data_IF_093972218282
#
_entry.id   IF_093972218282
#
_cell.length_a   1.000
_cell.length_b   1.000
_cell.length_c   1.000
_cell.angle_alpha   90.00
_cell.angle_beta   90.00
_cell.angle_gamma   90.00
#
_symmetry.space_group_name_H-M   'P 1'
#
loop_
_entity.id
_entity.type
_entity.pdbx_description
1 polymer ?
#
# COMPACT_ATOMS: atom_id res chain seq x y z
N UNK A 1 1.55 -2.49 -11.81
CA UNK A 1 2.21 -3.61 -10.71
C UNK A 1 1.11 -3.57 -9.80
N UNK A 2 0.40 -3.97 -10.18
CA UNK A 2 -0.97 -5.10 -9.22
C UNK A 2 -0.99 -6.02 -9.30
N UNK A 3 -0.20 -6.62 -8.29
CA UNK A 3 -0.11 -8.19 -8.53
C UNK A 3 -0.89 -8.79 -7.43
N UNK A 4 -2.14 -8.86 -7.45
CA UNK A 4 -3.20 -9.68 -6.55
C UNK A 4 -2.50 -11.16 -6.39
N UNK A 5 -1.87 -11.49 -5.47
CA UNK A 5 -1.47 -12.62 -5.24
C UNK A 5 -2.92 -13.17 -4.24
N UNK A 6 -3.68 -13.94 -5.58
CA UNK A 6 -4.95 -14.55 -5.41
C UNK A 6 -4.24 -16.78 -5.34
N UNK A 7 -4.01 -16.99 -4.20
CA UNK A 7 -4.33 -18.55 -4.20
C UNK A 7 -2.80 -19.08 -4.38
N UNK A 8 -2.90 -19.73 -3.08
CA UNK A 8 -2.05 -21.15 -3.00
C UNK A 8 -2.54 -21.96 -1.39
N UNK A 9 -3.38 -22.46 -1.51
CA UNK A 9 -3.13 -22.86 0.53
C UNK A 9 -3.10 -24.37 0.39
N UNK A 10 -2.63 -24.89 0.31
CA UNK A 10 -2.01 -26.17 0.32
C UNK A 10 -1.74 -26.78 1.69
N UNK A 11 -2.76 -27.25 2.43
CA UNK A 11 -2.69 -28.12 3.69
C UNK A 11 -1.54 -28.80 4.20
N UNK A 12 -0.54 -28.56 4.88
CA UNK A 12 0.43 -29.54 5.78
C UNK A 12 -0.04 -29.27 7.47
N UNK A 13 -0.44 -30.32 7.78
CA UNK A 13 -1.08 -30.72 9.14
C UNK A 13 0.53 -31.18 9.80
N UNK A 14 0.77 -30.60 10.65
CA UNK A 14 1.96 -31.04 11.85
C UNK A 14 1.53 -31.13 12.88
N UNK A 15 1.40 -31.93 14.09
CA UNK A 15 1.29 -31.38 15.52
C UNK A 15 2.06 -31.75 16.32
N UNK A 16 2.16 -30.96 16.58
CA UNK A 16 3.10 -30.41 17.83
C UNK A 16 2.76 -29.56 19.31
N UNK A 17 2.49 -30.41 21.00
CA UNK A 17 2.24 -30.11 21.89
C UNK A 17 3.61 -29.76 22.73
N UNK A 18 2.85 -28.78 23.58
CA UNK A 18 3.72 -28.23 24.70
C UNK A 18 3.63 -26.88 24.68
N UNK A 19 3.63 -26.38 26.10
CA UNK A 19 3.06 -26.66 27.55
C UNK A 19 3.14 -25.21 28.03
N UNK A 20 2.02 -24.78 28.79
CA UNK A 20 1.67 -23.95 29.55
C UNK A 20 2.46 -23.88 30.69
N UNK A 21 3.10 -22.36 30.82
CA UNK A 21 3.13 -21.81 32.35
C UNK A 21 3.00 -20.17 31.88
N UNK A 22 2.07 -20.06 32.67
CA UNK A 22 1.33 -18.99 33.74
C UNK A 22 2.91 -18.52 34.51
N UNK A 23 2.85 -16.84 33.58
CA UNK A 23 4.27 -16.55 34.83
C UNK A 23 3.24 -14.67 34.91
N UNK A 24 3.11 -14.34 35.92
CA UNK A 24 2.02 -13.15 36.59
C UNK A 24 2.86 -12.53 37.18
N UNK A 25 3.08 -11.10 37.18
CA UNK A 25 3.28 -10.08 37.67
C UNK A 25 3.75 -8.59 36.58
N UNK A 26 4.18 -7.45 37.36
CA UNK A 26 2.74 -6.60 38.16
C UNK A 26 2.78 -5.24 37.61
N UNK A 27 2.03 -4.37 38.17
CA UNK A 27 0.96 -3.41 37.39
C UNK A 27 1.67 -2.20 37.17
N UNK A 28 1.99 -1.74 35.83
CA UNK A 28 2.58 -0.22 36.09
C UNK A 28 2.10 0.93 36.64
N UNK A 29 3.12 2.22 36.76
CA UNK A 29 2.78 2.92 37.39
C UNK A 29 2.11 3.87 36.61
N UNK A 30 1.23 4.56 37.34
CA UNK A 30 0.41 5.66 36.46
C UNK A 30 1.65 7.27 37.16
N UNK A 31 1.48 7.85 36.03
CA UNK A 31 1.87 9.68 35.90
C UNK A 31 0.88 10.34 35.48
N UNK A 32 0.90 11.62 35.91
CA UNK A 32 -0.29 12.15 36.10
C UNK A 32 -1.15 13.16 35.11
N UNK A 33 -2.08 13.06 35.38
CA UNK A 33 -3.20 14.13 34.77
C UNK A 33 -2.97 15.52 35.10
N UNK A 34 -2.65 15.97 33.91
CA UNK A 34 -2.26 17.74 33.52
C UNK A 34 -3.75 18.82 34.32
N UNK A 35 -3.36 19.58 34.67
CA UNK A 35 -4.22 20.25 35.78
C UNK A 35 -5.24 21.20 34.94
N UNK A 36 -6.47 20.95 35.10
CA UNK A 36 -7.44 22.18 34.53
C UNK A 36 -7.27 22.85 35.50
N UNK A 37 -7.09 24.21 34.80
CA UNK A 37 -7.46 25.59 36.21
C UNK A 37 -9.20 26.07 36.07
N UNK A 38 -9.31 26.26 37.31
CA UNK A 38 -10.87 26.70 37.74
C UNK A 38 -10.63 27.97 37.37
N UNK A 39 -11.73 28.68 37.32
CA UNK A 39 -11.97 30.52 37.75
C UNK A 39 -13.16 30.04 38.86
N UNK A 40 -12.79 30.29 40.21
CA UNK A 40 -13.87 30.92 40.86
C UNK A 40 -14.40 32.72 40.39
N UNK A 41 -15.46 32.35 40.35
CA UNK A 41 -16.59 33.73 41.20
C UNK A 41 -17.80 33.74 41.76
N UNK A 42 -18.37 34.14 42.74
CA UNK A 42 -19.30 34.19 43.84
C UNK A 42 -20.31 34.97 43.13
N UNK A 43 -21.47 34.35 43.63
CA UNK A 43 -23.16 34.66 43.47
C UNK A 43 -23.47 35.80 43.73
N UNK A 44 -24.63 36.34 42.61
CA UNK A 44 -25.72 36.72 43.60
C UNK A 44 -27.11 37.13 42.73
N UNK A 45 -28.13 36.61 42.88
CA UNK A 45 -29.52 36.39 42.81
C UNK A 45 -30.26 37.15 41.60
N UNK A 46 -31.14 36.94 40.41
CA UNK A 46 -32.20 37.54 40.12
C UNK A 46 -32.61 36.74 38.92
N UNK A 47 -34.01 36.87 39.44
CA UNK A 47 -34.96 35.81 38.71
C UNK A 47 -35.30 36.04 37.64
N UNK A 48 -36.49 35.22 36.43
CA UNK A 48 -36.88 34.83 35.64
C UNK A 48 -36.81 34.99 34.23
N UNK A 49 -36.92 34.45 33.32
CA UNK A 49 -37.81 33.89 31.91
C UNK A 49 -37.60 32.21 32.10
N UNK A 50 -39.17 31.46 32.20
CA UNK A 50 -38.82 30.36 31.47
C UNK A 50 -39.04 30.15 30.14
N UNK A 51 -38.35 29.62 29.41
CA UNK A 51 -38.37 29.28 27.57
C UNK A 51 -37.02 29.09 27.20
N UNK A 52 -36.63 28.13 26.58
CA UNK A 52 -35.35 27.85 25.38
C UNK A 52 -34.44 26.94 26.35
N UNK A 53 -34.54 26.05 27.06
CA UNK A 53 -33.29 24.78 27.09
C UNK A 53 -33.74 23.39 26.80
N UNK A 54 -34.57 23.01 25.45
CA UNK A 54 -34.29 22.11 25.10
C UNK A 54 -33.85 21.17 23.63
N UNK A 55 -32.79 22.62 23.43
CA UNK A 55 -32.74 22.12 22.25
C UNK A 55 -30.78 22.37 22.45
N UNK A 56 -29.70 22.48 23.31
CA UNK A 56 -28.63 22.36 23.85
C UNK A 56 -28.67 21.44 24.43
N UNK A 57 -29.06 20.68 24.77
CA UNK A 57 -28.63 19.17 25.59
C UNK A 57 -29.26 18.14 24.52
N UNK A 58 -30.66 18.08 23.37
CA UNK A 58 -30.70 17.60 22.49
C UNK A 58 -29.22 17.51 21.75
N UNK A 59 -28.10 18.10 21.23
CA UNK A 59 -27.51 18.65 20.33
C UNK A 59 -26.70 17.91 20.97
N UNK A 60 -25.85 17.75 22.56
CA UNK A 60 -25.01 17.65 23.28
C UNK A 60 -25.01 15.93 23.18
N UNK A 61 -26.23 15.51 23.52
CA UNK A 61 -26.65 13.81 23.49
C UNK A 61 -26.53 13.47 22.20
N UNK A 62 -27.17 14.05 20.74
CA UNK A 62 -26.12 13.76 19.56
C UNK A 62 -24.99 13.80 19.36
N UNK A 63 -24.33 14.40 19.83
CA UNK A 63 -22.84 14.65 19.60
C UNK A 63 -22.26 13.66 20.62
N UNK A 64 -22.86 13.15 21.57
CA UNK A 64 -21.94 12.46 22.42
C UNK A 64 -22.60 10.76 21.71
N UNK A 65 -23.55 10.83 21.25
CA UNK A 65 -24.22 9.64 20.43
C UNK A 65 -23.34 9.25 19.52
N UNK A 66 -22.72 10.26 18.77
CA UNK A 66 -22.23 10.31 17.75
C UNK A 66 -20.78 9.67 18.04
N UNK A 67 -20.12 10.44 19.14
CA UNK A 67 -18.68 9.76 19.43
C UNK A 67 -18.81 8.52 20.00
N UNK A 68 -19.63 8.17 20.56
CA UNK A 68 -19.85 6.50 21.20
C UNK A 68 -19.84 5.90 19.81
N UNK A 69 -21.17 6.52 18.60
CA UNK A 69 -21.05 5.39 17.43
C UNK A 69 -19.65 5.02 16.81
N UNK A 70 -18.98 6.30 16.60
CA UNK A 70 -17.02 6.31 15.85
C UNK A 70 -16.22 6.18 17.26
N UNK A 71 -16.46 5.54 18.62
CA UNK A 71 -15.52 4.39 18.96
C UNK A 71 -15.76 3.10 19.11
N UNK A 72 -17.26 2.49 18.79
CA UNK A 72 -17.43 1.83 18.63
C UNK A 72 -17.11 0.62 17.03
N UNK A 73 -17.14 1.80 16.03
CA UNK A 73 -16.55 1.21 14.85
C UNK A 73 -14.71 1.62 14.87
N UNK A 74 -14.23 2.36 15.61
CA UNK A 74 -12.73 1.84 15.76
C UNK A 74 -12.55 0.59 16.73
N UNK A 75 -13.38 0.51 17.49
CA UNK A 75 -13.27 -1.01 18.06
C UNK A 75 -13.35 -2.21 17.29
N UNK A 76 -14.29 -1.80 16.99
CA UNK A 76 -14.99 -3.18 15.70
C UNK A 76 -13.52 -3.67 14.59
N UNK A 77 -13.04 -2.17 14.08
CA UNK A 77 -11.60 -2.47 13.36
C UNK A 77 -10.54 -2.93 13.88
N UNK A 78 -10.10 -2.43 14.61
CA UNK A 78 -8.92 -2.59 15.75
C UNK A 78 -9.22 -4.43 16.32
N UNK A 79 -10.67 -4.56 15.91
CA UNK A 79 -10.57 -6.19 16.74
C UNK A 79 -10.72 -6.82 15.52
N UNK A 80 -10.71 -6.90 14.24
CA UNK A 80 -11.10 -7.20 13.47
C UNK A 80 -9.39 -7.68 12.54
N UNK A 81 -8.44 -7.13 13.02
CA UNK A 81 -7.04 -6.42 12.71
C UNK A 81 -6.35 -7.31 13.81
N UNK A 82 -6.72 -7.56 15.34
CA UNK A 82 -6.24 -8.05 16.06
C UNK A 82 -6.16 -9.45 15.71
N UNK A 83 -7.62 -10.01 15.34
CA UNK A 83 -7.81 -11.02 14.82
C UNK A 83 -7.45 -11.60 13.76
N UNK A 84 -6.52 -11.03 12.97
CA UNK A 84 -5.74 -11.45 12.09
C UNK A 84 -6.06 -11.56 10.90
N UNK A 85 -7.59 -11.38 10.15
CA UNK A 85 -8.50 -12.06 9.13
C UNK A 85 -9.46 -13.40 9.49
N UNK A 86 -8.72 -14.07 11.19
CA UNK A 86 -9.44 -15.32 11.11
C UNK A 86 -10.54 -14.46 12.45
N UNK A 87 -11.68 -14.85 12.12
CA UNK A 87 -12.96 -14.35 12.69
C UNK A 87 -13.65 -15.46 13.82
N UNK A 88 -12.99 -16.82 14.11
CA UNK A 88 -13.10 -17.80 14.79
C UNK A 88 -12.41 -17.33 16.41
N UNK A 89 -11.53 -16.73 16.10
CA UNK A 89 -10.44 -16.55 17.69
C UNK A 89 -9.39 -17.57 17.79
N UNK A 90 -9.34 -18.51 16.90
CA UNK A 90 -8.12 -19.84 16.98
C UNK A 90 -6.88 -19.44 16.98
N UNK A 91 -6.34 -17.97 16.40
CA UNK A 91 -5.34 -17.69 16.04
C UNK A 91 -4.11 -18.06 14.75
N UNK A 92 -5.29 -18.59 13.81
CA UNK A 92 -4.50 -19.44 12.69
C UNK A 92 -4.72 -17.84 11.77
N UNK A 93 -4.63 -16.89 11.70
CA UNK A 93 -4.95 -15.66 11.18
C UNK A 93 -3.79 -15.15 10.38
N UNK A 94 -3.85 -14.27 9.74
CA UNK A 94 -2.46 -13.52 8.88
C UNK A 94 -2.04 -12.41 10.08
N UNK A 95 -0.47 -12.06 10.02
CA UNK A 95 0.27 -11.64 10.85
C UNK A 95 -0.07 -9.82 10.69
N UNK A 96 0.10 -8.97 11.64
CA UNK A 96 -0.98 -8.00 11.67
C UNK A 96 -0.50 -6.59 10.85
N UNK A 97 1.04 -7.03 10.09
CA UNK A 97 1.41 -6.55 9.03
C UNK A 97 0.62 -6.73 7.48
N UNK A 98 0.13 -7.75 7.49
CA UNK A 98 -0.71 -8.42 6.41
C UNK A 98 -2.10 -8.13 6.47
N UNK A 99 -2.46 -7.87 7.46
CA UNK A 99 -4.17 -7.62 8.27
C UNK A 99 -4.11 -5.98 7.78
N UNK A 100 -3.74 -5.12 8.66
CA UNK A 100 -3.58 -3.57 7.65
C UNK A 100 -3.09 -3.67 6.44
N UNK A 101 -2.47 -4.09 5.77
CA UNK A 101 -2.01 -3.96 4.04
C UNK A 101 -3.35 -4.12 3.59
N UNK A 102 -4.26 -5.14 3.57
CA UNK A 102 -5.42 -6.21 3.12
C UNK A 102 -6.30 -4.70 3.68
N UNK A 103 -6.45 -4.08 4.91
CA UNK A 103 -7.91 -3.52 5.30
C UNK A 103 -7.83 -2.08 4.53
N UNK A 104 -6.04 -1.25 4.38
CA UNK A 104 -6.44 -0.67 3.50
C UNK A 104 -6.67 -0.65 2.08
N UNK A 105 -6.20 -1.82 1.78
CA UNK A 105 -6.50 -1.66 0.18
C UNK A 105 -7.98 -2.24 0.05
N UNK A 106 -8.86 -2.88 0.99
CA UNK A 106 -9.97 -3.19 0.92
C UNK A 106 -11.25 -1.93 1.06
N UNK A 107 -10.16 -0.99 2.22
CA UNK A 107 -10.78 0.16 2.31
C UNK A 107 -11.00 0.95 1.21
N UNK A 108 -9.83 1.43 0.02
CA UNK A 108 -9.58 1.39 -1.05
C UNK A 108 -10.74 1.08 -2.10
N UNK A 109 -10.88 0.06 -1.99
CA UNK A 109 -12.06 -0.83 -2.72
C UNK A 109 -13.45 -0.64 -2.55
N UNK A 110 -13.37 -0.23 -1.18
CA UNK A 110 -14.89 0.62 -0.85
C UNK A 110 -15.10 1.62 -1.20
N UNK A 111 -14.18 2.57 -0.87
CA UNK A 111 -14.59 4.05 -1.05
C UNK A 111 -14.02 3.94 -2.59
N UNK A 112 -12.76 3.79 -3.23
CA UNK A 112 -12.44 4.03 -4.70
C UNK A 112 -13.45 3.28 -5.90
N UNK A 113 -13.71 2.09 -5.58
CA UNK A 113 -14.04 0.80 -6.63
C UNK A 113 -15.15 1.16 -7.77
N UNK A 114 -16.22 1.90 -6.67
CA UNK A 114 -17.60 2.70 -7.64
C UNK A 114 -17.13 4.19 -8.15
N UNK A 115 -16.30 4.70 -8.44
CA UNK A 115 -15.76 5.78 -8.85
C UNK A 115 -15.71 5.68 -10.51
N UNK A 116 -17.04 5.58 -10.78
CA UNK A 116 -17.02 5.59 -12.16
C UNK A 116 -16.96 6.78 -13.28
N UNK A 117 -17.32 7.80 -12.51
CA UNK A 117 -17.56 9.16 -13.20
C UNK A 117 -16.58 9.96 -12.46
N UNK A 118 -15.79 10.98 -13.24
CA UNK A 118 -15.14 12.14 -12.69
C UNK A 118 -15.91 13.15 -12.11
N UNK A 119 -16.46 12.75 -10.91
CA UNK A 119 -17.09 13.94 -10.25
C UNK A 119 -16.85 14.04 -8.76
N UNK A 120 -16.88 15.39 -8.41
CA UNK A 120 -16.70 15.89 -6.79
C UNK A 120 -17.28 14.56 -5.52
N UNK A 121 -15.88 13.83 -4.95
CA UNK A 121 -16.72 13.12 -4.02
C UNK A 121 -17.69 13.71 -3.01
N UNK A 122 -18.58 12.59 -2.52
CA UNK A 122 -19.34 13.24 -1.40
C UNK A 122 -18.98 13.65 -0.10
N UNK A 123 -19.05 14.60 0.33
CA UNK A 123 -18.22 15.21 1.90
C UNK A 123 -18.41 14.29 3.03
N UNK A 124 -19.09 13.30 2.71
CA UNK A 124 -19.45 12.17 3.81
C UNK A 124 -18.17 11.07 3.95
N UNK A 125 -18.40 10.81 2.52
CA UNK A 125 -17.63 9.88 1.90
C UNK A 125 -15.85 10.39 1.94
N UNK A 126 -15.28 11.82 1.66
CA UNK A 126 -14.18 11.84 1.92
C UNK A 126 -14.02 12.29 3.74
N UNK A 127 -14.57 12.76 4.31
CA UNK A 127 -14.47 12.33 5.60
C UNK A 127 -14.73 10.58 6.59
N UNK A 128 -15.67 9.72 5.92
CA UNK A 128 -15.17 8.40 6.07
C UNK A 128 -14.04 7.43 5.64
N UNK A 129 -13.38 8.67 4.41
CA UNK A 129 -11.78 7.86 4.08
C UNK A 129 -11.10 8.41 5.04
N UNK A 130 -10.61 9.56 5.32
CA UNK A 130 -9.40 10.44 6.13
C UNK A 130 -9.84 9.55 7.71
N UNK A 131 -10.91 9.55 8.09
CA UNK A 131 -10.82 9.31 9.21
C UNK A 131 -10.44 7.58 9.40
N UNK A 132 -11.13 6.49 8.54
CA UNK A 132 -10.56 5.32 8.48
C UNK A 132 -9.15 4.91 8.41
N UNK A 133 -8.76 5.70 7.41
CA UNK A 133 -7.06 6.14 7.18
C UNK A 133 -6.24 6.53 8.00
N UNK A 134 -7.49 6.99 8.78
CA UNK A 134 -5.91 7.99 9.95
C UNK A 134 -6.08 6.86 10.83
N UNK A 135 -7.28 5.99 11.01
CA UNK A 135 -7.00 4.86 12.67
C UNK A 135 -5.81 3.49 11.77
N UNK A 136 -6.07 3.46 10.34
CA UNK A 136 -5.05 2.45 9.92
C UNK A 136 -3.64 2.97 9.92
N UNK A 137 -3.79 4.02 10.18
CA UNK A 137 -1.89 4.57 9.90
C UNK A 137 -1.71 5.23 11.50
N UNK A 138 -2.48 4.96 12.49
CA UNK A 138 -1.72 5.19 13.81
C UNK A 138 -1.09 4.46 14.30
N UNK A 139 -0.88 3.44 13.74
CA UNK A 139 0.40 2.25 14.13
C UNK A 139 1.85 2.89 14.13
N UNK A 140 2.35 3.92 12.88
CA UNK A 140 2.80 4.24 12.24
C UNK A 140 3.72 5.43 13.50
N UNK A 141 3.01 6.13 14.18
CA UNK A 141 3.27 6.64 15.15
C UNK A 141 4.33 6.10 16.11
N UNK A 142 4.00 5.26 16.53
CA UNK A 142 4.54 4.05 17.29
C UNK A 142 5.37 3.53 16.83
N UNK A 143 5.89 3.09 15.25
CA UNK A 143 7.00 2.71 15.26
C UNK A 143 8.35 3.47 15.54
N UNK A 144 9.18 3.44 15.84
CA UNK A 144 10.35 4.46 16.32
C UNK A 144 11.77 3.17 16.24
N UNK A 145 12.70 4.50 16.12
CA UNK A 145 14.17 4.02 16.17
C UNK A 145 14.83 4.43 17.54
N UNK A 146 15.50 4.08 18.61
CA UNK A 146 16.32 4.05 19.52
C UNK A 146 17.23 4.91 19.25
N UNK A 147 17.69 5.77 19.65
CA UNK A 147 18.98 6.52 19.50
C UNK A 147 19.50 7.19 20.51
N UNK A 148 20.66 7.46 20.52
CA UNK A 148 21.36 7.41 22.13
C UNK A 148 21.07 9.06 22.06
N UNK A 149 21.25 9.89 23.03
CA UNK A 149 20.99 11.15 22.98
C UNK A 149 21.34 11.63 24.60
N UNK A 150 21.84 13.15 24.76
CA UNK A 150 22.58 13.70 25.85
C UNK A 150 21.30 14.66 26.43
N UNK A 151 20.91 13.83 27.70
CA UNK A 151 20.17 15.04 28.14
C UNK A 151 20.90 15.92 29.50
N UNK A 152 20.56 17.52 29.50
CA UNK A 152 21.41 18.35 30.37
C UNK A 152 20.35 18.28 31.00
N UNK A 153 20.52 18.09 32.83
CA UNK A 153 19.58 18.56 33.77
C UNK A 153 19.81 20.09 34.40
N UNK A 154 19.03 20.35 34.85
CA UNK A 154 18.79 21.85 35.76
C UNK A 154 19.98 22.02 36.35
N UNK A 155 20.84 21.63 36.97
CA UNK A 155 22.15 21.35 37.83
C UNK A 155 23.54 21.26 36.74
N UNK A 156 23.05 21.50 35.43
CA UNK A 156 24.33 21.82 34.14
C UNK A 156 24.75 19.81 34.00
N UNK A 157 24.80 19.52 34.87
CA UNK A 157 25.03 17.63 34.54
C UNK A 157 24.72 17.25 32.73
N UNK A 158 25.19 16.28 32.73
CA UNK A 158 24.71 15.64 31.15
C UNK A 158 24.60 14.18 31.87
N UNK A 159 23.65 13.58 31.04
CA UNK A 159 23.51 12.02 31.30
C UNK A 159 22.95 11.71 29.70
N UNK A 160 23.69 10.25 29.69
CA UNK A 160 23.22 9.95 28.18
C UNK A 160 22.21 8.93 28.61
N UNK A 161 21.09 9.01 27.60
CA UNK A 161 19.27 8.51 27.49
C UNK A 161 19.28 7.87 26.19
N UNK A 162 18.70 7.08 26.16
CA UNK A 162 17.88 6.73 25.04
C UNK A 162 16.87 7.45 24.65
N UNK A 163 16.56 7.88 23.50
CA UNK A 163 15.45 8.73 23.09
C UNK A 163 14.61 8.25 21.30
N UNK A 164 13.51 8.38 21.26
CA UNK A 164 12.58 7.24 20.38
C UNK A 164 12.84 8.87 19.47
N UNK A 165 12.88 8.22 17.81
CA UNK A 165 12.52 9.02 16.94
C UNK A 165 11.64 8.20 15.86
N UNK A 166 10.67 8.73 15.55
CA UNK A 166 10.19 7.89 14.11
C UNK A 166 10.87 7.08 13.17
N UNK A 167 10.45 6.05 13.12
CA UNK A 167 11.32 5.23 11.99
C UNK A 167 12.05 6.11 10.46
N UNK A 168 12.95 5.92 9.98
CA UNK A 168 13.05 6.87 8.68
C UNK A 168 12.45 6.81 7.82
N UNK A 169 12.52 5.86 7.19
CA UNK A 169 11.26 5.88 5.80
C UNK A 169 10.06 6.03 6.54
N UNK A 170 9.63 6.18 6.99
CA UNK A 170 7.98 6.74 7.85
C UNK A 170 8.03 8.07 7.47
N UNK A 171 9.22 8.54 8.33
CA UNK A 171 8.91 9.96 9.06
C UNK A 171 8.92 10.43 7.31
N UNK A 172 9.74 10.23 6.10
CA UNK A 172 9.81 10.82 4.95
C UNK A 172 8.73 10.50 4.18
N UNK A 173 8.30 9.17 3.83
CA UNK A 173 7.11 8.27 3.03
C UNK A 173 5.76 8.68 3.30
N UNK A 174 5.75 8.86 4.62
CA UNK A 174 3.80 9.21 5.13
C UNK A 174 3.60 10.12 5.05
N UNK A 175 4.02 11.60 4.81
CA UNK A 175 3.92 12.95 4.95
C UNK A 175 3.80 12.97 3.77
N UNK A 176 4.67 12.18 2.71
CA UNK A 176 4.32 12.61 1.39
C UNK A 176 3.22 11.72 0.60
N UNK A 177 2.70 10.57 1.08
CA UNK A 177 1.66 9.86 0.70
C UNK A 177 0.49 10.78 0.37
N UNK A 178 0.25 11.06 2.62
CA UNK A 178 -0.49 12.40 2.93
C UNK A 178 -0.69 13.64 1.83
N UNK A 179 0.45 13.65 1.56
CA UNK A 179 0.15 15.01 0.29
C UNK A 179 -0.24 14.99 -1.30
N UNK A 180 -0.08 13.20 -1.42
CA UNK A 180 -0.34 12.52 -2.81
C UNK A 180 -1.72 12.68 -2.85
N UNK A 181 -2.26 11.89 -1.46
CA UNK A 181 -4.17 11.76 -1.32
C UNK A 181 -4.99 13.19 -1.28
N UNK A 182 -4.42 13.82 -0.33
CA UNK A 182 -4.97 15.47 -0.45
C UNK A 182 -4.47 15.67 -2.05
N UNK A 183 -3.75 15.97 -2.88
CA UNK A 183 -3.77 16.26 -4.01
C UNK A 183 -4.88 15.50 -5.17
N UNK A 184 -5.00 14.68 -4.94
CA UNK A 184 -6.03 13.14 -5.72
C UNK A 184 -7.66 13.81 -5.34
N UNK A 185 -7.65 13.69 -4.17
CA UNK A 185 -9.05 14.26 -3.64
C UNK A 185 -9.26 16.21 -4.00
N UNK A 186 -8.06 17.15 -4.18
CA UNK A 186 -8.60 18.00 -4.40
C UNK A 186 -8.66 17.65 -6.35
N UNK A 187 -8.11 16.84 -6.78
CA UNK A 187 -8.72 16.75 -8.69
C UNK A 187 -9.97 16.15 -8.52
N UNK A 188 -10.72 15.58 -7.80
CA UNK A 188 -11.83 15.08 -7.66
C UNK A 188 -12.84 16.18 -7.51
N UNK A 189 -12.20 17.43 -6.64
CA UNK A 189 -13.06 18.04 -6.24
C UNK A 189 -13.24 19.09 -7.32
N UNK A 190 -12.38 19.19 -8.37
CA UNK A 190 -12.42 20.54 -9.67
C UNK A 190 -13.08 20.37 -10.35
N UNK A 191 -14.36 18.84 -10.54
CA UNK A 191 -15.25 18.79 -11.45
C UNK A 191 -16.45 18.85 -11.03
N UNK A 192 -16.52 19.95 -10.16
CA UNK A 192 -18.04 20.38 -10.03
C UNK A 192 -19.07 21.23 -10.94
N UNK A 193 -18.08 21.49 -11.80
CA UNK A 193 -18.56 22.24 -13.08
C UNK A 193 -18.35 21.60 -14.78
N UNK A 194 -18.25 19.85 -15.05
CA UNK A 194 -18.13 20.00 -16.11
C UNK A 194 -18.65 20.09 -17.01
N UNK A 195 -18.43 20.42 -18.36
CA UNK A 195 -18.97 20.30 -19.91
C UNK A 195 -19.49 19.04 -20.57
N UNK A 196 -19.17 18.14 -19.30
CA UNK A 196 -18.82 16.73 -19.99
C UNK A 196 -20.24 15.80 -19.12
N UNK A 197 -20.73 14.96 -19.49
CA UNK A 197 -21.59 14.20 -18.13
C UNK A 197 -21.53 12.45 -18.90
N UNK A 198 -22.08 11.69 -17.82
CA UNK A 198 -22.41 9.96 -17.97
C UNK A 198 -23.38 10.27 -18.06
N UNK A 199 -23.88 8.82 -19.01
CA UNK A 199 -25.05 8.23 -19.01
C UNK A 199 -24.59 6.94 -19.09
N UNK A 200 -25.99 6.28 -17.96
CA UNK A 200 -25.94 4.59 -17.54
C UNK A 200 -26.11 3.92 -18.49
N UNK A 201 -25.80 3.11 -19.23
CA UNK A 201 -25.87 2.01 -20.71
C UNK A 201 -27.20 1.14 -20.34
N UNK A 202 -27.97 1.27 -18.91
CA UNK A 202 -29.08 0.83 -19.18
C UNK A 202 -30.39 2.02 -19.54
N UNK A 203 -30.19 3.03 -19.12
CA UNK A 203 -31.17 4.00 -19.33
C UNK A 203 -31.14 4.91 -20.83
N UNK A 204 -30.86 3.93 -21.93
CA UNK A 204 -31.73 4.34 -23.06
C UNK A 204 -32.47 4.34 -23.60
N UNK A 205 -33.56 4.71 -23.02
CA UNK A 205 -34.92 5.08 -23.58
C UNK A 205 -34.56 4.94 -24.99
N UNK A 206 -35.72 3.54 -25.70
CA UNK A 206 -36.00 3.55 -26.69
C UNK A 206 -36.36 5.21 -27.73
N UNK A 207 -36.08 5.99 -27.85
CA UNK A 207 -36.88 7.41 -28.29
C UNK A 207 -36.30 8.30 -28.55
N UNK A 208 -35.78 8.18 -30.11
CA UNK A 208 -35.60 9.72 -31.17
C UNK A 208 -34.23 8.84 -32.50
N UNK A 209 -35.50 9.12 -33.50
CA UNK A 209 -35.01 8.61 -34.61
C UNK A 209 -33.41 8.88 -34.89
N UNK A 210 -33.50 7.13 -35.68
CA UNK A 210 -32.47 6.85 -36.65
C UNK A 210 -31.39 7.85 -37.09
N UNK A 211 -30.71 8.64 -36.50
CA UNK A 211 -29.85 9.49 -37.49
C UNK A 211 -29.12 9.67 -36.31
N UNK A 212 -28.58 9.11 -35.14
CA UNK A 212 -27.16 9.68 -34.29
C UNK A 212 -25.81 8.99 -35.38
N UNK A 213 -25.29 9.39 -36.37
CA UNK A 213 -24.06 9.36 -36.67
C UNK A 213 -22.71 9.81 -36.06
N UNK A 214 -23.24 9.77 -34.54
CA UNK A 214 -22.10 9.56 -33.25
C UNK A 214 -22.44 8.23 -32.88
N UNK A 215 -22.47 7.05 -33.24
CA UNK A 215 -22.29 5.95 -33.34
C UNK A 215 -20.52 5.37 -34.29
N UNK A 216 -19.65 6.63 -33.64
CA UNK A 216 -18.40 6.32 -33.12
C UNK A 216 -18.33 5.33 -32.28
N UNK A 217 -19.27 4.08 -32.31
CA UNK A 217 -19.06 2.97 -30.91
C UNK A 217 -17.17 3.23 -31.22
N UNK A 218 -17.02 3.79 -29.72
CA UNK A 218 -15.50 3.75 -29.69
C UNK A 218 -15.26 2.24 -29.02
N UNK A 219 -14.62 1.42 -29.65
CA UNK A 219 -13.81 0.31 -29.78
C UNK A 219 -13.48 0.21 -28.41
N UNK A 220 -14.38 0.34 -27.40
CA UNK A 220 -14.32 0.60 -26.11
C UNK A 220 -14.04 -1.29 -25.99
N UNK A 221 -13.05 -1.64 -25.45
CA UNK A 221 -12.69 -2.29 -24.69
C UNK A 221 -13.52 -3.40 -23.94
N UNK A 222 -14.55 -4.51 -24.93
CA UNK A 222 -15.20 -5.12 -24.26
C UNK A 222 -15.21 -5.81 -22.91
N UNK A 223 -14.08 -5.95 -22.35
CA UNK A 223 -13.96 -6.08 -21.11
C UNK A 223 -14.66 -5.05 -19.99
N UNK A 224 -15.20 -3.79 -19.84
CA UNK A 224 -15.24 -2.92 -19.06
C UNK A 224 -16.75 -2.48 -19.06
N UNK A 225 -17.90 -3.38 -19.58
CA UNK A 225 -18.79 -2.90 -20.27
C UNK A 225 -19.83 -2.22 -19.40
N UNK A 226 -19.24 -2.31 -17.74
CA UNK A 226 -20.00 -1.85 -16.36
C UNK A 226 -19.72 -0.36 -16.44
N UNK A 227 -18.83 0.27 -17.20
CA UNK A 227 -18.06 1.77 -16.88
C UNK A 227 -19.46 2.45 -17.51
N UNK A 228 -20.04 3.61 -16.96
CA UNK A 228 -20.69 5.00 -17.73
C UNK A 228 -19.73 5.76 -18.86
N UNK A 229 -20.87 5.72 -19.90
CA UNK A 229 -20.14 6.10 -20.75
C UNK A 229 -20.44 7.94 -20.70
N UNK A 230 -18.87 8.47 -20.71
CA UNK A 230 -19.07 9.91 -21.28
C UNK A 230 -19.14 10.40 -22.38
N UNK A 231 -20.16 11.61 -22.63
CA UNK A 231 -20.77 12.62 -23.22
C UNK A 231 -20.47 13.88 -23.17
N UNK A 232 -20.10 14.44 -24.32
CA UNK A 232 -19.60 16.05 -24.51
C UNK A 232 -20.68 16.73 -25.76
N UNK A 233 -20.48 17.62 -25.55
CA UNK A 233 -21.53 18.51 -26.41
C UNK A 233 -21.13 18.40 -27.91
N UNK A 234 -21.94 18.72 -28.77
CA UNK A 234 -22.19 18.03 -29.78
C UNK A 234 -20.85 18.82 -30.82
N UNK A 235 -20.71 20.26 -30.31
CA UNK A 235 -19.78 20.83 -31.13
C UNK A 235 -17.89 20.63 -30.24
N UNK A 236 -18.25 19.99 -29.61
CA UNK A 236 -17.04 19.55 -28.56
C UNK A 236 -17.04 20.09 -27.55
N UNK A 237 -15.54 20.11 -26.54
CA UNK A 237 -15.66 20.63 -25.30
C UNK A 237 -14.87 22.30 -25.94
N UNK A 238 -14.98 23.15 -24.56
CA UNK A 238 -14.32 24.34 -25.18
C UNK A 238 -12.64 24.16 -25.21
N UNK A 239 -12.33 25.18 -25.12
CA UNK A 239 -10.67 24.93 -25.31
C UNK A 239 -9.97 25.23 -23.90
N UNK A 240 -10.29 26.20 -23.38
CA UNK A 240 -10.23 26.42 -21.58
C UNK A 240 -10.29 24.97 -20.63
N UNK A 241 -11.75 24.37 -20.92
CA UNK A 241 -12.10 22.62 -20.27
C UNK A 241 -11.12 21.89 -20.95
N UNK A 242 -10.32 21.57 -22.25
CA UNK A 242 -9.89 20.94 -22.31
C UNK A 242 -8.47 20.72 -21.97
N UNK A 243 -7.86 22.37 -22.02
CA UNK A 243 -6.74 22.74 -21.20
C UNK A 243 -6.76 21.92 -19.55
N UNK A 244 -7.64 22.29 -19.20
CA UNK A 244 -7.83 22.35 -17.43
C UNK A 244 -7.86 20.74 -17.22
N UNK A 245 -8.29 19.58 -18.23
CA UNK A 245 -8.82 18.43 -18.06
C UNK A 245 -7.41 18.08 -18.80
N UNK A 246 -6.79 18.62 -19.43
CA UNK A 246 -5.25 18.13 -19.96
C UNK A 246 -4.53 18.54 -18.49
N UNK A 247 -4.16 19.66 -18.06
CA UNK A 247 -3.63 19.58 -17.05
C UNK A 247 -4.07 18.67 -15.24
N UNK A 248 -5.26 18.21 -15.29
CA UNK A 248 -6.04 17.37 -14.31
C UNK A 248 -5.26 16.51 -14.61
N UNK A 249 -5.04 15.88 -15.64
CA UNK A 249 -4.46 14.66 -16.05
C UNK A 249 -3.18 14.32 -16.28
N UNK A 250 -2.27 15.27 -16.32
CA UNK A 250 -0.85 15.82 -16.19
C UNK A 250 -0.67 15.44 -14.45
N UNK A 251 -1.17 16.16 -13.34
CA UNK A 251 -1.04 16.02 -12.15
C UNK A 251 -1.31 14.64 -12.03
N UNK A 252 -2.32 14.22 -12.31
CA UNK A 252 -2.76 13.16 -11.38
C UNK A 252 -1.69 11.74 -12.13
N UNK A 253 -1.01 12.02 -13.27
CA UNK A 253 -0.23 11.17 -13.98
C UNK A 253 0.89 11.34 -13.02
N UNK A 254 1.58 11.93 -12.57
CA UNK A 254 2.14 12.81 -11.27
C UNK A 254 2.68 12.30 -10.01
N UNK A 255 1.49 12.21 -9.99
CA UNK A 255 0.80 11.95 -8.40
C UNK A 255 1.03 10.31 -8.67
N UNK A 256 0.55 9.62 -9.37
CA UNK A 256 0.90 8.24 -10.06
C UNK A 256 2.35 7.69 -9.55
N UNK A 257 2.76 8.71 -10.71
CA UNK A 257 4.51 8.45 -11.02
C UNK A 257 5.36 8.34 -9.26
N UNK A 258 4.84 9.47 -8.75
CA UNK A 258 5.39 9.66 -7.13
C UNK A 258 5.22 8.54 -5.73
N UNK A 259 4.12 8.38 -6.45
CA UNK A 259 3.31 6.79 -5.37
C UNK A 259 3.74 5.53 -5.75
N UNK A 260 3.77 5.55 -7.16
CA UNK A 260 5.05 4.53 -7.41
C UNK A 260 6.31 3.87 -7.26
N UNK A 261 6.89 5.59 -7.25
CA UNK A 261 8.01 5.66 -6.99
C UNK A 261 8.57 4.78 -5.21
N UNK A 262 7.57 5.83 -4.30
CA UNK A 262 7.29 4.99 -2.78
C UNK A 262 7.15 3.93 -2.74
N UNK A 263 6.81 3.18 -3.63
CA UNK A 263 5.83 1.83 -3.99
C UNK A 263 7.38 1.02 -3.95
N UNK A 264 7.64 1.09 -5.03
CA UNK A 264 8.84 0.65 -5.51
C UNK A 264 10.06 0.69 -4.16
N UNK A 265 10.16 1.90 -3.82
CA UNK A 265 11.71 1.38 -2.77
C UNK A 265 10.71 0.74 -1.44
N UNK A 266 9.74 0.94 -1.14
CA UNK A 266 9.70 0.57 0.49
C UNK A 266 9.32 -1.53 -0.22
N UNK A 267 9.22 -2.04 -1.67
CA UNK A 267 9.80 -3.34 -1.65
C UNK A 267 11.19 -3.75 -1.60
N UNK A 268 11.55 -2.88 -2.59
CA UNK A 268 13.06 -3.06 -2.10
C UNK A 268 13.67 -3.13 -1.25
N UNK A 269 12.95 -2.44 0.05
CA UNK A 269 13.62 -2.59 1.22
C UNK A 269 12.78 -3.77 2.15
N UNK A 270 12.16 -4.66 1.51
CA UNK A 270 11.39 -5.64 2.18
C UNK A 270 12.59 -6.75 2.05
N UNK A 271 11.96 -7.44 3.01
CA UNK A 271 13.15 -8.97 3.19
C UNK A 271 12.35 -10.10 2.05
N UNK A 272 13.44 -10.71 1.29
CA UNK A 272 12.72 -11.80 0.40
C UNK A 272 12.17 -13.17 1.23
N UNK A 273 11.82 -13.52 1.24
CA UNK A 273 10.69 -14.65 1.35
C UNK A 273 11.75 -15.77 1.84
N UNK A 274 12.06 -16.42 2.75
CA UNK A 274 12.56 -17.89 2.48
C UNK A 274 12.29 -18.41 1.71
N UNK A 275 10.73 -19.39 1.64
CA UNK A 275 9.94 -19.63 0.28
C UNK A 275 10.20 -19.50 -0.89
N UNK A 276 10.41 -18.50 -1.07
CA UNK A 276 10.99 -17.96 -2.28
C UNK A 276 12.27 -18.36 -2.52
N UNK A 277 13.05 -18.27 -1.46
CA UNK A 277 14.61 -18.34 -2.01
C UNK A 277 14.83 -20.23 -2.20
N UNK A 278 14.15 -20.81 -1.71
CA UNK A 278 13.80 -22.19 -1.34
C UNK A 278 13.48 -22.63 -2.61
N UNK A 279 12.03 -21.98 -3.49
CA UNK A 279 11.53 -22.61 -4.94
C UNK A 279 12.22 -21.74 -5.89
N UNK A 280 13.72 -21.19 -5.56
CA UNK A 280 14.02 -20.94 -6.91
C UNK A 280 14.91 -21.81 -7.44
N UNK A 281 15.40 -21.64 -9.14
CA UNK A 281 16.08 -22.47 -9.26
C UNK A 281 17.63 -22.22 -9.25
N UNK A 282 17.87 -23.86 -8.96
CA UNK A 282 19.92 -23.76 -8.49
C UNK A 282 20.87 -22.77 -8.99
N UNK A 283 20.90 -22.37 -10.34
CA UNK A 283 21.47 -21.90 -11.28
C UNK A 283 20.95 -20.39 -12.26
N UNK A 284 21.16 -19.62 -12.09
CA UNK A 284 20.29 -18.39 -12.76
C UNK A 284 20.17 -18.35 -14.02
N UNK A 285 20.78 -19.36 -14.77
CA UNK A 285 21.15 -19.52 -16.29
C UNK A 285 19.28 -20.62 -16.46
N UNK A 286 19.28 -21.44 -15.41
CA UNK A 286 18.32 -22.40 -15.66
C UNK A 286 16.76 -21.39 -15.47
N UNK A 287 16.94 -20.23 -14.54
CA UNK A 287 15.79 -19.14 -14.52
C UNK A 287 15.76 -18.65 -15.96
N UNK A 288 16.69 -17.62 -17.05
CA UNK A 288 16.53 -17.30 -17.52
C UNK A 288 16.64 -17.88 -18.63
N UNK A 289 17.00 -18.64 -18.54
CA UNK A 289 17.00 -19.54 -20.33
C UNK A 289 18.20 -19.85 -21.18
N UNK A 290 18.28 -20.13 -22.15
CA UNK A 290 19.90 -20.44 -23.01
C UNK A 290 20.16 -19.04 -23.33
N UNK A 291 18.83 -18.83 -24.44
CA UNK A 291 19.06 -17.88 -25.35
C UNK A 291 18.62 -16.12 -24.73
N UNK A 292 18.50 -15.92 -23.75
CA UNK A 292 18.49 -14.83 -22.98
C UNK A 292 20.13 -14.84 -21.87
N UNK A 293 20.59 -15.76 -21.59
CA UNK A 293 21.63 -15.59 -20.80
C UNK A 293 23.14 -15.85 -22.06
N UNK A 294 22.80 -16.41 -23.21
CA UNK A 294 23.61 -16.41 -24.09
C UNK A 294 24.30 -14.79 -24.34
N UNK A 295 23.16 -13.82 -24.68
CA UNK A 295 22.96 -12.61 -24.87
C UNK A 295 23.45 -11.55 -23.91
N UNK A 296 22.97 -11.66 -22.32
CA UNK A 296 23.50 -11.11 -21.28
C UNK A 296 24.99 -10.76 -21.02
N UNK A 297 25.01 -12.55 -21.18
CA UNK A 297 26.70 -13.00 -21.27
C UNK A 297 27.90 -12.60 -22.33
N UNK A 298 27.32 -11.73 -23.29
CA UNK A 298 27.94 -11.11 -24.17
C UNK A 298 29.08 -10.32 -24.01
N UNK A 299 29.89 -9.84 -24.69
CA UNK A 299 31.02 -8.47 -24.38
C UNK A 299 30.36 -7.36 -24.99
N UNK A 300 29.78 -7.30 -25.64
CA UNK A 300 28.60 -6.14 -26.13
C UNK A 300 26.69 -6.08 -25.77
N UNK A 301 26.70 -6.27 -24.43
CA UNK A 301 25.65 -6.39 -23.84
C UNK A 301 25.26 -4.66 -24.32
N UNK A 302 23.64 -4.62 -24.72
CA UNK A 302 22.84 -3.92 -24.20
C UNK A 302 21.60 -3.57 -23.96
N UNK A 303 20.57 -3.71 -23.24
CA UNK A 303 19.98 -3.89 -22.34
C UNK A 303 18.58 -3.58 -23.24
N UNK A 304 18.47 -1.99 -24.38
CA UNK A 304 17.85 -1.98 -25.09
C UNK A 304 17.46 -2.92 -26.27
N UNK A 305 18.57 -3.67 -27.04
CA UNK A 305 18.93 -4.21 -28.11
C UNK A 305 18.11 -5.65 -27.62
N UNK A 306 18.58 -6.17 -26.54
CA UNK A 306 17.76 -7.31 -25.94
C UNK A 306 16.33 -7.29 -25.65
N UNK A 307 15.72 -6.09 -25.19
CA UNK A 307 14.29 -5.93 -25.10
C UNK A 307 13.72 -5.45 -26.63
N UNK A 308 14.40 -4.82 -27.70
CA UNK A 308 13.99 -5.21 -28.88
C UNK A 308 13.70 -6.52 -29.49
N UNK A 309 14.22 -7.84 -29.32
CA UNK A 309 14.74 -8.49 -29.64
C UNK A 309 13.33 -9.87 -29.11
N UNK A 310 12.50 -9.13 -28.12
CA UNK A 310 11.55 -9.99 -27.26
C UNK A 310 10.20 -9.61 -27.51
N UNK A 311 9.68 -10.90 -27.19
CA UNK A 311 8.02 -10.28 -27.78
C UNK A 311 7.69 -10.19 -26.53
N UNK A 312 7.18 -8.99 -26.13
CA UNK A 312 6.56 -8.23 -25.09
C UNK A 312 5.15 -7.47 -25.84
N UNK A 313 4.61 -8.46 -26.18
CA UNK A 313 2.95 -7.71 -26.85
C UNK A 313 2.40 -8.11 -26.48
N UNK A 314 2.34 -8.83 -25.27
CA UNK A 314 1.37 -10.01 -24.12
C UNK A 314 2.30 -9.54 -22.85
N UNK A 315 1.10 -8.60 -21.91
CA UNK A 315 0.86 -8.55 -21.13
C UNK A 315 1.70 -9.66 -19.80
N UNK A 316 0.92 -10.84 -20.06
CA UNK A 316 1.80 -12.14 -19.13
C UNK A 316 3.29 -12.91 -19.47
N UNK A 317 3.78 -12.35 -20.84
CA UNK A 317 5.41 -12.58 -21.47
C UNK A 317 5.66 -11.43 -20.89
N UNK A 318 5.49 -10.29 -20.95
CA UNK A 318 6.54 -9.27 -20.50
C UNK A 318 6.33 -9.16 -18.59
N UNK A 319 5.11 -10.22 -17.94
CA UNK A 319 5.76 -10.64 -16.61
C UNK A 319 6.19 -11.68 -16.52
N UNK A 320 5.96 -12.72 -16.99
CA UNK A 320 6.90 -13.90 -17.11
C UNK A 320 8.24 -13.57 -17.03
N UNK A 321 8.64 -12.49 -18.17
CA UNK A 321 10.27 -12.78 -18.51
C UNK A 321 10.73 -11.72 -17.36
N UNK A 322 10.22 -10.32 -16.81
CA UNK A 322 10.69 -10.21 -15.49
C UNK A 322 10.58 -11.06 -13.83
N UNK A 323 9.94 -11.63 -14.19
CA UNK A 323 10.02 -13.12 -12.56
C UNK A 323 11.12 -13.88 -12.92
N UNK A 324 11.64 -14.43 -14.47
CA UNK A 324 13.04 -14.91 -14.86
C UNK A 324 14.13 -14.23 -14.61
N UNK A 325 13.77 -13.16 -14.99
CA UNK A 325 15.22 -11.73 -14.48
C UNK A 325 15.47 -12.01 -13.00
N UNK A 326 14.29 -11.32 -12.46
CA UNK A 326 14.43 -11.16 -11.32
C UNK A 326 14.88 -12.83 -9.90
N UNK A 327 14.24 -13.84 -10.37
CA UNK A 327 14.44 -14.84 -10.24
C UNK A 327 16.21 -15.03 -10.12
N UNK A 328 16.68 -14.64 -11.40
CA UNK A 328 18.08 -14.83 -11.93
C UNK A 328 18.88 -14.15 -10.94
N UNK A 329 18.82 -13.00 -10.89
CA UNK A 329 19.36 -12.10 -9.72
C UNK A 329 20.03 -12.79 -8.78
N UNK A 330 18.46 -12.66 -7.97
CA UNK A 330 18.50 -13.67 -6.80
C UNK A 330 19.49 -14.49 -6.57
N UNK A 331 19.30 -15.87 -7.61
CA UNK A 331 20.32 -17.08 -7.99
C UNK A 331 21.62 -16.62 -7.54
N UNK A 332 22.03 -15.20 -8.28
CA UNK A 332 23.61 -14.85 -8.39
C UNK A 332 24.10 -14.78 -7.16
N UNK A 333 23.17 -13.36 -6.55
CA UNK A 333 23.17 -12.74 -5.11
C UNK A 333 23.61 -13.78 -4.03
N UNK A 334 22.75 -15.19 -4.20
CA UNK A 334 22.60 -16.63 -3.17
C UNK A 334 24.10 -16.79 -2.66
N UNK A 335 24.79 -17.37 -4.23
CA UNK A 335 26.17 -17.69 -4.39
C UNK A 335 27.47 -16.98 -3.87
N UNK A 336 27.14 -15.77 -4.19
CA UNK A 336 28.28 -14.62 -3.98
C UNK A 336 28.05 -14.22 -2.14
N UNK A 337 26.81 -14.56 -1.42
CA UNK A 337 27.10 -14.24 -0.34
C UNK A 337 27.02 -15.66 0.69
N UNK A 338 26.96 -17.00 0.29
CA UNK A 338 27.38 -18.50 0.56
C UNK A 338 29.49 -18.37 0.27
N UNK A 339 30.05 -17.42 1.39
CA UNK A 339 30.91 -17.99 1.71
C UNK A 339 31.41 -19.25 1.57
N UNK A 340 32.54 -20.07 1.31
CA UNK A 340 32.89 -21.34 1.19
C UNK A 340 32.66 -21.99 3.10
N UNK A 341 31.77 -21.98 3.54
CA UNK A 341 31.55 -22.73 4.86
C UNK A 341 31.49 -23.96 4.36
N UNK A 342 32.87 -24.76 5.30
CA UNK A 342 33.31 -25.87 5.35
C UNK A 342 31.96 -27.08 5.48
N UNK A 343 31.56 -27.57 4.63
CA UNK A 343 30.24 -28.32 4.58
C UNK A 343 30.98 -29.22 3.92
N UNK A 344 31.81 -30.43 4.19
CA UNK A 344 32.56 -31.24 3.62
C UNK A 344 31.69 -32.38 3.58
N UNK A 345 30.17 -32.70 3.76
CA UNK A 345 29.17 -33.63 3.78
C UNK A 345 28.08 -34.00 2.84
N UNK A 346 27.90 -32.77 1.38
CA UNK A 346 27.62 -33.29 0.92
C UNK A 346 27.78 -33.33 -0.72
N UNK A 347 29.25 -33.40 -1.12
CA UNK A 347 29.92 -33.41 -2.58
C UNK A 347 30.53 -35.12 -2.13
N UNK A 348 29.41 -36.14 -2.57
CA UNK A 348 29.76 -37.04 -3.11
C UNK A 348 29.46 -37.53 -4.60
N UNK A 349 28.40 -36.33 -5.29
CA UNK A 349 28.58 -36.93 -6.70
C UNK A 349 28.62 -35.93 -7.62
N UNK A 350 29.17 -34.84 -7.32
CA UNK A 350 29.88 -33.79 -8.37
C UNK A 350 31.10 -34.10 -9.18
N UNK A 351 31.61 -34.25 -10.61
CA UNK A 351 32.57 -34.99 -10.71
C UNK A 351 33.44 -33.48 -10.67
N UNK A 352 34.81 -33.46 -10.41
CA UNK A 352 35.87 -32.38 -9.95
C UNK A 352 36.26 -31.26 -11.16
N UNK A 353 35.78 -31.83 -12.61
CA UNK A 353 35.48 -30.75 -13.44
C UNK A 353 34.79 -29.61 -13.24
N UNK A 354 33.70 -30.45 -12.77
CA UNK A 354 32.35 -29.64 -12.76
C UNK A 354 32.26 -28.82 -12.01
N UNK A 355 33.08 -29.25 -10.69
CA UNK A 355 33.22 -28.27 -9.76
C UNK A 355 34.03 -27.10 -9.87
N UNK A 356 35.17 -27.72 -11.08
CA UNK A 356 36.41 -26.01 -11.64
C UNK A 356 35.35 -25.53 -12.58
N UNK A 357 34.94 -25.93 -13.07
CA UNK A 357 33.81 -24.92 -14.34
C UNK A 357 33.38 -24.25 -13.07
N UNK A 358 32.36 -24.93 -12.49
CA UNK A 358 31.53 -23.88 -11.42
C UNK A 358 32.25 -22.97 -10.51
N UNK A 359 33.30 -22.95 -10.16
CA UNK A 359 34.38 -21.91 -9.86
C UNK A 359 35.28 -20.89 -10.91
N UNK A 360 35.38 -21.26 -12.07
CA UNK A 360 35.87 -20.58 -13.00
C UNK A 360 34.55 -19.39 -13.61
N UNK A 361 33.86 -19.28 -13.55
CA UNK A 361 32.73 -18.11 -13.28
C UNK A 361 33.04 -17.73 -12.37
N UNK A 362 33.69 -16.30 -12.48
CA UNK A 362 34.25 -15.04 -11.70
C UNK A 362 33.22 -15.11 -10.84
N UNK A 363 33.83 -14.51 -9.64
CA UNK A 363 32.53 -13.87 -8.74
C UNK A 363 32.57 -12.19 -9.17
N UNK A 364 33.34 -12.02 -9.59
CA UNK A 364 33.13 -10.86 -10.31
C UNK A 364 32.33 -10.75 -11.58
N UNK A 365 32.36 -11.72 -12.36
CA UNK A 365 31.58 -11.77 -13.74
C UNK A 365 29.83 -12.39 -13.14
N UNK A 366 29.59 -12.28 -12.00
CA UNK A 366 28.26 -12.83 -11.81
C UNK A 366 27.52 -12.03 -10.80
N UNK A 367 28.75 -10.90 -10.33
CA UNK A 367 28.10 -9.39 -9.82
C UNK A 367 27.83 -8.64 -11.17
N UNK A 368 28.69 -8.70 -12.03
CA UNK A 368 28.19 -7.35 -13.25
C UNK A 368 27.20 -8.57 -14.05
N UNK A 369 26.77 -9.86 -14.36
CA UNK A 369 25.57 -10.29 -13.93
C UNK A 369 24.38 -10.20 -13.13
N UNK A 370 24.20 -9.51 -12.04
CA UNK A 370 23.44 -9.18 -11.64
C UNK A 370 23.17 -7.73 -10.81
N UNK A 371 24.23 -7.17 -11.55
CA UNK A 371 23.60 -5.48 -12.16
C UNK A 371 23.23 -5.40 -13.37
#
# INVERSE_FOLDING_TARGET
MVVTMEGFIEKNKEEHSSSEEESSSPPSLGWPIQKQEVPDCTSSNGATEEGENLHLDDMKLEKKGSSISEIEMMKERFSKLLLGEDMSGCGNGVCTALAISNAITNLSATHFGQLWRLEPLPPEKKAMWRREMEWLLCVSDHIVELIPSWQTFPDGSKLEVMTCRPRSDLYINLPALHKLDNMLLEIFDSFDNAEFWYVDQGILALDADGSSSFRRTFQRQEEKWWLPVPWVPPCGLHENSRKQLQHKRDCANQILKAAMAINSIALADMEVPESYLEALPKNGKASLGDLIYRYISSDQFSPECLLDCLDLSMEHQAIELANRVEASIYAWRKRINSKPASNATWFSSKSSWELVKELMIDAEERELLAD
#
